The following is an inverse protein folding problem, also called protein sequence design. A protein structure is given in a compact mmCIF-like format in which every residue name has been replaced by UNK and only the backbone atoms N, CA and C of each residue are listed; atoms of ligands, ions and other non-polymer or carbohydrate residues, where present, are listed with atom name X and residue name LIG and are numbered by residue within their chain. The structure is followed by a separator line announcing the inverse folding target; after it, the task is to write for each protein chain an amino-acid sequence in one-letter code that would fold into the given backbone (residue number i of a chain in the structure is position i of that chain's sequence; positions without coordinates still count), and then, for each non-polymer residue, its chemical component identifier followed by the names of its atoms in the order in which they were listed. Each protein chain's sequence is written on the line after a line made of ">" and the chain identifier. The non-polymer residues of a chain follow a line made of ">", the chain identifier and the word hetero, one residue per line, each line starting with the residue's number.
data_IF_751297376285
#
_entry.id   IF_751297376285
#
_cell.length_a   1.000
_cell.length_b   1.000
_cell.length_c   1.000
_cell.angle_alpha   90.00
_cell.angle_beta   90.00
_cell.angle_gamma   90.00
#
_symmetry.space_group_name_H-M   'P 1'
#
loop_
_entity.id
_entity.type
_entity.pdbx_description
1 polymer ?
#
# COMPACT_ATOMS: atom_id res chain seq x y z
N UNK A 1 6.03 14.54 -24.88
CA UNK A 1 4.87 15.21 -23.63
C UNK A 1 5.32 17.03 -24.07
N UNK A 2 4.76 17.61 -24.45
CA UNK A 2 5.46 18.82 -24.69
C UNK A 2 6.27 19.30 -23.35
N UNK A 3 7.31 20.39 -23.59
CA UNK A 3 8.38 20.95 -22.50
C UNK A 3 7.16 21.86 -21.79
N UNK A 4 6.37 22.92 -22.63
CA UNK A 4 5.66 23.72 -21.99
C UNK A 4 4.53 23.18 -20.84
N UNK A 5 3.79 21.74 -21.60
CA UNK A 5 2.83 21.13 -20.58
C UNK A 5 3.68 20.44 -19.44
N UNK A 6 5.07 20.15 -19.56
CA UNK A 6 5.87 19.51 -18.29
C UNK A 6 6.47 20.58 -17.89
N UNK A 7 6.52 22.27 -17.64
CA UNK A 7 7.04 23.15 -17.15
C UNK A 7 5.37 23.73 -16.23
N UNK A 8 4.42 23.73 -16.81
CA UNK A 8 2.78 24.11 -16.38
C UNK A 8 2.99 22.73 -15.19
N UNK A 9 2.71 21.59 -15.38
CA UNK A 9 2.74 19.84 -14.79
C UNK A 9 3.64 20.27 -13.35
N UNK A 10 5.02 20.57 -13.81
CA UNK A 10 5.84 20.65 -12.13
C UNK A 10 5.88 22.00 -11.69
N UNK A 11 5.68 23.04 -12.78
CA UNK A 11 5.99 24.48 -11.99
C UNK A 11 5.08 24.98 -11.54
N UNK A 12 3.78 24.65 -11.80
CA UNK A 12 2.48 25.66 -11.13
C UNK A 12 2.54 24.84 -9.33
N UNK A 13 2.81 23.40 -9.29
CA UNK A 13 2.53 22.94 -8.05
C UNK A 13 4.11 23.43 -7.03
N UNK A 14 5.18 23.21 -7.50
CA UNK A 14 5.98 23.90 -6.90
C UNK A 14 6.03 25.38 -6.57
N UNK A 15 5.63 26.07 -7.33
CA UNK A 15 5.35 27.58 -7.21
C UNK A 15 4.36 28.05 -6.01
N UNK A 16 3.00 27.19 -5.99
CA UNK A 16 2.21 27.15 -5.10
C UNK A 16 2.48 26.44 -4.17
N UNK A 17 3.57 25.65 -3.79
CA UNK A 17 3.88 25.08 -2.75
C UNK A 17 4.90 25.81 -2.06
N UNK A 18 5.49 26.62 -2.28
CA UNK A 18 6.44 27.83 -1.96
C UNK A 18 5.67 28.52 -1.66
N UNK A 19 4.90 29.20 -2.43
CA UNK A 19 3.72 30.26 -1.65
C UNK A 19 2.99 29.99 -0.91
N UNK A 20 2.41 28.83 -0.15
CA UNK A 20 1.96 28.23 1.21
C UNK A 20 2.26 28.13 2.10
N UNK A 21 4.42 27.43 1.44
CA UNK A 21 5.40 27.63 2.82
C UNK A 21 5.70 29.13 3.30
N UNK A 22 5.97 29.86 2.25
CA UNK A 22 5.84 31.06 2.67
C UNK A 22 4.95 31.87 3.77
N UNK A 23 3.54 31.59 3.12
CA UNK A 23 2.28 31.97 4.06
C UNK A 23 2.42 31.55 5.23
N UNK A 24 2.65 29.86 5.81
CA UNK A 24 2.75 29.66 6.58
C UNK A 24 3.70 29.94 7.41
N UNK A 25 5.05 30.46 7.18
CA UNK A 25 6.05 30.85 7.92
C UNK A 25 5.26 32.40 8.55
N UNK A 26 4.79 33.26 7.93
CA UNK A 26 4.41 34.67 7.63
C UNK A 26 3.52 34.59 9.04
N UNK A 27 2.38 33.43 8.54
CA UNK A 27 1.11 33.26 9.61
C UNK A 27 1.31 32.88 10.75
N UNK A 28 2.59 31.97 10.79
CA UNK A 28 2.81 30.78 11.84
C UNK A 28 3.10 31.80 12.92
N UNK A 29 3.79 33.17 12.57
CA UNK A 29 4.10 34.25 14.02
C UNK A 29 3.17 34.90 14.68
N UNK A 30 1.91 35.51 13.72
CA UNK A 30 1.06 35.99 14.01
C UNK A 30 0.05 34.77 15.00
N UNK A 31 -0.37 34.19 14.34
CA UNK A 31 -1.18 33.21 15.88
C UNK A 31 -0.54 32.89 16.68
N UNK A 32 0.92 32.87 17.00
CA UNK A 32 1.44 32.13 18.13
C UNK A 32 2.13 30.73 18.02
N UNK A 33 2.17 30.45 16.70
CA UNK A 33 2.82 29.03 16.52
C UNK A 33 4.22 29.55 16.30
N UNK A 34 5.05 29.40 17.47
CA UNK A 34 6.23 29.99 18.18
C UNK A 34 7.26 28.28 17.99
N UNK A 35 8.37 28.35 17.04
CA UNK A 35 9.13 29.11 16.25
C UNK A 35 8.09 28.56 14.99
N UNK A 36 8.17 29.89 14.45
CA UNK A 36 7.28 30.07 12.55
C UNK A 36 8.50 29.23 11.60
N UNK A 37 9.81 28.97 12.04
CA UNK A 37 10.22 28.09 11.09
C UNK A 37 10.09 26.85 11.33
N UNK A 38 9.58 26.22 12.36
CA UNK A 38 9.21 24.87 12.94
C UNK A 38 7.82 24.41 11.75
N UNK A 39 7.39 25.32 11.66
CA UNK A 39 5.84 25.58 10.84
C UNK A 39 6.37 25.20 9.55
N UNK A 40 6.91 25.52 8.96
CA UNK A 40 7.46 26.33 7.68
C UNK A 40 8.20 24.97 7.12
N UNK A 41 9.17 24.41 7.82
CA UNK A 41 9.71 23.56 7.95
C UNK A 41 8.53 22.37 7.49
N UNK A 42 7.81 21.91 8.52
CA UNK A 42 7.11 20.79 8.05
C UNK A 42 6.26 20.64 7.12
N UNK A 43 5.50 22.01 7.12
CA UNK A 43 4.58 22.67 5.20
C UNK A 43 5.56 22.05 4.68
N UNK A 44 6.60 22.81 4.03
CA UNK A 44 7.42 22.51 3.17
C UNK A 44 7.86 20.92 2.86
N UNK A 45 8.10 19.95 3.99
CA UNK A 45 8.74 18.44 3.76
C UNK A 45 7.46 17.70 3.64
N UNK A 46 6.00 18.12 3.83
CA UNK A 46 4.86 16.74 3.78
C UNK A 46 4.78 16.56 3.00
N UNK A 47 4.97 17.00 1.37
CA UNK A 47 5.49 16.27 -0.08
C UNK A 47 6.07 15.11 -0.13
N UNK A 48 7.12 15.18 0.60
CA UNK A 48 8.09 14.06 0.67
C UNK A 48 7.81 12.93 0.92
N UNK A 49 6.94 12.93 2.05
CA UNK A 49 6.17 11.48 2.29
C UNK A 49 5.53 10.77 0.75
N UNK A 50 5.33 11.70 0.59
CA UNK A 50 4.54 11.13 -0.77
C UNK A 50 5.45 10.38 -2.27
N UNK A 51 7.08 11.27 -1.76
CA UNK A 51 7.72 10.74 -2.60
C UNK A 51 8.49 9.35 -2.04
N UNK A 52 8.25 9.08 -0.77
CA UNK A 52 8.73 7.95 0.11
C UNK A 52 7.81 6.63 -0.22
N UNK A 53 6.43 6.89 -0.51
CA UNK A 53 5.17 6.29 -0.75
C UNK A 53 5.47 5.52 -1.89
N UNK A 54 5.60 6.75 -3.01
CA UNK A 54 6.41 5.72 -4.02
C UNK A 54 7.56 5.41 -4.16
N UNK A 55 8.63 5.43 -3.55
CA UNK A 55 9.90 4.45 -3.27
C UNK A 55 9.23 2.90 -2.94
N UNK A 56 8.52 3.22 -1.52
CA UNK A 56 8.44 1.61 -0.59
C UNK A 56 7.42 0.99 -1.80
N UNK A 57 5.98 1.72 -2.49
CA UNK A 57 5.49 0.92 -3.75
C UNK A 57 6.19 0.29 -4.37
N UNK A 58 7.11 1.20 -5.31
CA UNK A 58 7.50 0.36 -6.44
C UNK A 58 9.04 -0.50 -6.15
N UNK A 59 9.18 -0.28 -4.72
CA UNK A 59 10.01 -1.64 -3.85
C UNK A 59 9.70 -3.22 -4.13
N UNK A 60 7.96 -2.91 -3.58
CA UNK A 60 6.90 -4.30 -3.19
C UNK A 60 6.67 -4.93 -5.10
N UNK A 61 7.00 -3.90 -6.07
CA UNK A 61 6.74 -4.73 -7.23
C UNK A 61 7.79 -5.79 -7.90
N UNK A 62 9.05 -5.53 -7.18
CA UNK A 62 10.15 -6.79 -7.94
C UNK A 62 10.24 -7.77 -6.49
N UNK A 63 9.55 -8.08 -5.99
CA UNK A 63 9.52 -9.50 -4.93
C UNK A 63 9.12 -10.26 -5.88
N UNK A 64 10.09 -11.58 -5.59
CA UNK A 64 10.23 -12.38 -5.77
C UNK A 64 9.82 -13.62 -4.86
N UNK A 65 8.45 -14.32 -4.96
CA UNK A 65 7.84 -14.92 -4.43
C UNK A 65 8.55 -16.73 -4.12
N UNK A 66 9.47 -16.90 -5.11
CA UNK A 66 10.15 -18.13 -5.06
C UNK A 66 11.54 -17.53 -3.96
N UNK A 67 12.00 -16.47 -4.32
CA UNK A 67 13.10 -15.88 -3.19
C UNK A 67 12.29 -15.78 -1.35
N UNK A 68 11.58 -15.67 -0.64
CA UNK A 68 10.76 -15.31 0.69
C UNK A 68 11.01 -16.46 1.50
N UNK A 69 11.90 -15.68 2.40
CA UNK A 69 12.20 -17.37 3.20
C UNK A 69 10.74 -17.75 3.87
N UNK A 70 9.61 -16.88 3.68
CA UNK A 70 8.29 -17.33 4.06
C UNK A 70 7.75 -17.43 3.18
N UNK A 71 7.64 -18.00 2.49
CA UNK A 71 6.88 -18.49 1.50
C UNK A 71 6.75 -19.96 1.91
N UNK A 72 5.31 -20.22 1.97
CA UNK A 72 4.55 -21.11 2.16
C UNK A 72 4.72 -21.98 3.76
N UNK A 73 5.48 -20.40 5.01
CA UNK A 73 4.89 -20.75 5.94
C UNK A 73 4.07 -20.41 6.16
N UNK A 74 2.91 -21.30 7.11
CA UNK A 74 2.04 -20.56 8.35
C UNK A 74 2.36 -20.22 9.68
N UNK A 75 2.60 -18.87 9.17
CA UNK A 75 3.09 -18.11 11.13
C UNK A 75 2.37 -19.16 11.99
N UNK A 76 4.10 -19.02 12.80
CA UNK A 76 3.43 -19.79 14.17
C UNK A 76 2.88 -18.67 14.78
N UNK A 77 1.30 -18.84 14.79
CA UNK A 77 0.14 -18.40 15.38
C UNK A 77 0.25 -19.21 16.98
N UNK A 78 0.18 -18.65 17.52
CA UNK A 78 0.32 -19.14 19.33
C UNK A 78 -1.21 -19.71 19.53
N UNK A 79 -0.83 -20.36 20.36
CA UNK A 79 -2.15 -21.43 20.14
C UNK A 79 -3.67 -21.21 20.66
N UNK A 80 -3.63 -19.93 21.03
CA UNK A 80 -5.05 -19.42 21.53
C UNK A 80 -5.66 -18.28 20.97
N UNK A 81 -4.67 -18.06 19.77
CA UNK A 81 -5.37 -17.33 18.78
C UNK A 81 -5.28 -17.79 17.52
N UNK A 82 -4.69 -19.28 17.22
CA UNK A 82 -4.82 -20.18 16.09
C UNK A 82 -6.18 -19.80 15.24
N UNK A 83 -7.00 -20.01 15.91
CA UNK A 83 -8.38 -19.59 15.50
C UNK A 83 -9.14 -18.26 14.65
N UNK A 84 -8.73 -17.22 15.49
CA UNK A 84 -8.87 -15.70 14.62
C UNK A 84 -8.09 -15.38 13.37
N UNK A 85 -7.65 -16.29 12.53
CA UNK A 85 -6.62 -15.75 11.17
C UNK A 85 -7.02 -16.86 10.12
N UNK A 86 -7.91 -17.30 9.45
CA UNK A 86 -7.78 -17.98 8.44
C UNK A 86 -7.40 -16.66 7.64
N UNK A 87 -6.45 -16.37 7.05
CA UNK A 87 -6.42 -15.58 6.16
C UNK A 87 -5.28 -15.96 5.30
N UNK A 88 -6.25 -16.27 3.87
CA UNK A 88 -5.79 -16.51 2.51
C UNK A 88 -4.47 -15.98 2.10
N UNK A 89 -3.49 -16.17 2.18
CA UNK A 89 -2.47 -15.61 1.44
C UNK A 89 -2.86 -15.26 -0.07
N UNK A 90 -2.30 -13.67 -0.47
CA UNK A 90 -2.63 -12.91 -1.46
C UNK A 90 -1.71 -13.70 -2.56
N UNK A 91 -2.69 -14.32 -3.26
CA UNK A 91 -2.44 -15.76 -4.29
C UNK A 91 -2.82 -17.04 -4.18
N UNK A 92 -3.61 -17.10 -3.42
CA UNK A 92 -3.56 -18.57 -2.93
C UNK A 92 -5.11 -19.15 -3.93
N UNK A 93 -5.06 -19.78 -5.03
CA UNK A 93 -6.05 -20.13 -5.47
C UNK A 93 -6.76 -21.71 -4.78
N UNK A 94 -6.46 -22.37 -4.12
CA UNK A 94 -6.95 -23.15 -3.00
C UNK A 94 -8.48 -23.23 -2.93
N UNK A 95 -9.20 -23.83 -3.06
CA UNK A 95 -10.21 -24.12 -2.61
C UNK A 95 -10.73 -24.70 -1.46
N UNK A 96 -11.32 -23.90 -0.52
CA UNK A 96 -11.76 -24.22 1.03
C UNK A 96 -11.86 -26.31 1.12
N UNK A 97 -11.59 -26.58 2.21
CA UNK A 97 -11.93 -28.06 2.30
C UNK A 97 -12.92 -28.27 2.48
N UNK A 98 -13.72 -27.71 1.76
CA UNK A 98 -15.08 -28.05 1.39
C UNK A 98 -15.59 -29.11 0.21
N UNK A 99 -14.93 -28.84 -0.49
CA UNK A 99 -14.76 -29.78 -1.94
C UNK A 99 -14.19 -31.11 -2.19
N UNK A 100 -14.24 -31.72 -0.72
CA UNK A 100 -13.85 -33.02 -1.15
C UNK A 100 -14.65 -33.57 -1.48
N UNK A 101 -15.13 -34.17 -2.94
CA UNK A 101 -15.99 -35.30 -3.60
C UNK A 101 -15.99 -36.65 -2.90
N UNK A 102 -16.58 -37.25 -2.58
CA UNK A 102 -17.29 -38.36 -2.00
C UNK A 102 -17.79 -39.03 -3.40
N UNK A 103 -16.71 -40.23 -3.83
CA UNK A 103 -16.86 -41.59 -5.15
C UNK A 103 -16.92 -42.51 -4.84
N UNK A 104 -18.00 -43.12 -4.80
CA UNK A 104 -19.11 -44.27 -5.74
C UNK A 104 -20.17 -44.60 -5.86
N UNK A 105 -20.43 -44.67 -6.55
CA UNK A 105 -22.39 -45.05 -6.37
C UNK A 105 -22.52 -45.60 -8.06
N UNK A 106 -21.66 -46.32 -8.84
CA UNK A 106 -21.85 -47.21 -10.11
C UNK A 106 -22.84 -47.96 -10.38
N UNK A 107 -23.87 -47.77 -11.35
CA UNK A 107 -25.33 -48.53 -11.40
C UNK A 107 -25.55 -48.36 -13.17
N UNK A 108 -24.77 -48.17 -14.20
CA UNK A 108 -25.19 -48.17 -15.80
C UNK A 108 -26.17 -49.41 -15.91
N UNK A 109 -27.23 -48.84 -16.46
CA UNK A 109 -27.61 -49.04 -18.52
C UNK A 109 -29.58 -49.16 -18.20
N UNK A 110 -29.59 -48.78 -19.57
CA UNK A 110 -30.74 -48.36 -19.53
C UNK A 110 -31.37 -49.50 -20.45
N UNK A 111 -32.79 -49.28 -20.46
CA UNK A 111 -33.23 -50.32 -22.09
C UNK A 111 -34.80 -50.78 -21.73
N UNK A 112 -35.77 -49.93 -22.88
CA UNK A 112 -36.96 -50.10 -22.84
C UNK A 112 -38.22 -49.24 -21.96
#
# INVERSE_FOLDING_TARGET
>A
MSTILLAAIVGIPLAWHLGITAFVYYDAGRVGLEPARKWAAIAFAVPIFGFFIYLFERSERDYDPESDPYKGNNFNIHPSRADDAPLPSRGDDRTGPDDLEEPNGSGSKGER
#
